data_IF_088087759635
#
_entry.id   IF_088087759635
#
_cell.length_a   1.000
_cell.length_b   1.000
_cell.length_c   1.000
_cell.angle_alpha   90.00
_cell.angle_beta   90.00
_cell.angle_gamma   90.00
#
_symmetry.space_group_name_H-M   'P 1'
#
loop_
_entity.id
_entity.type
_entity.pdbx_description
1 polymer ?
#
# COMPACT_ATOMS: atom_id res chain seq x y z
N UNK A 1 2.93 -14.59 16.87
CA UNK A 1 3.70 -14.01 16.15
C UNK A 1 4.28 -12.42 16.84
N UNK A 2 5.63 -11.84 16.80
CA UNK A 2 5.98 -11.01 17.35
C UNK A 2 6.44 -9.86 16.12
N UNK A 3 5.54 -8.98 16.77
CA UNK A 3 5.57 -7.66 15.68
C UNK A 3 5.99 -6.82 15.96
N UNK A 4 6.62 -5.92 15.50
CA UNK A 4 7.46 -4.19 15.59
C UNK A 4 7.25 -3.32 14.44
N UNK A 5 6.69 -2.46 14.82
CA UNK A 5 5.83 -1.11 14.45
C UNK A 5 7.31 -0.05 14.33
N UNK A 6 7.87 0.49 13.29
CA UNK A 6 8.38 1.75 12.68
C UNK A 6 6.93 2.66 12.64
N UNK A 7 7.63 4.61 12.77
CA UNK A 7 7.03 5.26 12.65
C UNK A 7 5.50 5.29 13.62
N UNK A 8 5.79 4.43 14.68
CA UNK A 8 4.40 4.12 15.57
C UNK A 8 3.98 5.10 16.26
N UNK A 9 4.58 6.61 16.33
CA UNK A 9 3.53 8.03 16.20
C UNK A 9 2.50 8.36 15.06
N UNK A 10 3.23 7.93 14.24
CA UNK A 10 2.37 8.30 12.84
C UNK A 10 1.15 7.64 12.69
N UNK A 11 0.27 8.39 11.53
CA UNK A 11 -1.13 7.88 11.32
C UNK A 11 -1.46 6.89 11.27
N UNK A 12 -0.13 6.13 10.37
CA UNK A 12 -0.30 4.39 9.89
C UNK A 12 -0.15 3.64 11.06
N UNK A 13 1.02 4.29 11.55
CA UNK A 13 1.17 3.28 12.76
C UNK A 13 0.39 3.35 13.68
N UNK A 14 -0.32 4.23 14.28
CA UNK A 14 -1.18 3.89 15.37
C UNK A 14 -2.06 2.74 14.63
N UNK A 15 -2.99 2.71 13.59
CA UNK A 15 -3.64 2.29 12.87
C UNK A 15 -3.11 0.70 13.08
N UNK A 16 -1.59 0.20 12.72
CA UNK A 16 -1.38 -0.77 12.82
C UNK A 16 -1.33 -1.47 13.78
N UNK A 17 -0.65 -0.46 15.27
CA UNK A 17 -0.57 -0.84 16.70
C UNK A 17 -2.21 -1.29 16.79
N UNK A 18 -3.05 -0.32 16.84
CA UNK A 18 -4.31 -0.96 17.25
C UNK A 18 -4.70 -1.97 16.18
N UNK A 19 -4.77 -2.00 14.93
CA UNK A 19 -4.80 -3.53 14.60
C UNK A 19 -4.00 -4.83 14.87
N UNK A 20 -2.62 -4.85 15.69
CA UNK A 20 -1.85 -5.66 15.97
C UNK A 20 -2.78 -6.14 17.58
N UNK A 21 -2.91 -5.24 18.25
CA UNK A 21 -3.26 -5.34 19.34
C UNK A 21 -5.24 -6.18 19.79
N UNK A 22 -5.66 -5.84 18.41
CA UNK A 22 -7.08 -6.48 18.37
C UNK A 22 -6.77 -8.14 17.63
N UNK A 23 -5.63 -8.70 17.54
CA UNK A 23 -5.76 -9.72 16.72
C UNK A 23 -5.26 -10.89 17.64
N UNK A 24 -5.19 -12.12 17.66
CA UNK A 24 -5.21 -12.73 19.05
C UNK A 24 -3.81 -13.31 18.54
N UNK A 25 -3.28 -13.37 17.35
CA UNK A 25 -2.19 -14.35 16.77
C UNK A 25 -1.12 -13.58 17.09
N UNK A 26 -1.56 -12.06 17.02
CA UNK A 26 0.00 -11.09 17.05
C UNK A 26 0.40 -11.01 18.62
N UNK A 27 1.45 -10.17 18.63
CA UNK A 27 2.25 -9.50 19.68
C UNK A 27 3.01 -8.18 19.69
N UNK A 28 2.20 -7.51 20.03
CA UNK A 28 3.49 -5.73 20.15
C UNK A 28 4.22 -6.20 20.65
N UNK A 29 5.72 -6.14 20.40
CA UNK A 29 7.01 -6.02 21.50
C UNK A 29 7.90 -4.74 20.98
N UNK A 30 7.80 -4.11 19.88
CA UNK A 30 8.22 -2.48 19.53
C UNK A 30 7.51 -2.14 19.02
N UNK A 31 7.69 -0.33 19.31
CA UNK A 31 7.18 0.78 18.62
C UNK A 31 8.11 1.38 18.07
N UNK A 32 8.78 1.64 17.26
CA UNK A 32 10.37 2.34 16.84
C UNK A 32 9.10 3.47 16.57
N UNK A 33 9.99 4.95 16.82
CA UNK A 33 9.54 6.46 16.09
C UNK A 33 10.75 7.33 15.76
N UNK A 34 10.79 8.61 14.99
CA UNK A 34 11.35 9.28 14.91
C UNK A 34 12.35 10.03 16.12
N UNK A 35 13.89 10.39 16.17
CA UNK A 35 13.86 11.05 17.46
C UNK A 35 13.44 12.62 17.83
N UNK A 36 13.28 12.32 19.22
CA UNK A 36 12.75 14.40 19.42
C UNK A 36 11.20 14.26 19.26
N UNK A 37 10.45 12.89 18.92
CA UNK A 37 9.23 12.93 19.29
C UNK A 37 8.80 12.89 21.49
N UNK A 38 7.66 13.50 20.95
CA UNK A 38 7.13 13.86 22.29
C UNK A 38 6.38 12.41 23.11
N UNK A 39 6.59 11.49 22.07
CA UNK A 39 5.23 10.49 22.67
C UNK A 39 6.60 9.67 23.16
N UNK A 40 7.60 9.33 23.10
CA UNK A 40 8.82 8.72 23.64
C UNK A 40 8.96 8.33 25.09
N UNK A 41 8.85 7.26 25.40
CA UNK A 41 8.61 7.13 27.05
C UNK A 41 7.27 6.50 26.86
N UNK A 42 6.11 6.89 26.36
CA UNK A 42 4.94 6.08 26.97
C UNK A 42 5.16 5.04 26.15
N UNK A 43 3.57 4.23 26.78
CA UNK A 43 3.24 3.00 26.06
C UNK A 43 2.63 3.22 25.02
N UNK A 44 2.73 2.28 24.26
CA UNK A 44 2.16 2.23 22.71
C UNK A 44 0.73 1.81 22.59
N UNK A 45 -0.44 1.25 23.56
CA UNK A 45 -1.69 1.45 24.00
C UNK A 45 -2.15 1.98 24.30
N UNK A 46 -1.78 3.26 24.85
CA UNK A 46 -2.16 4.35 26.01
C UNK A 46 -3.37 5.34 24.87
N UNK A 47 -2.96 5.53 23.65
CA UNK A 47 -4.03 6.48 22.69
C UNK A 47 -5.40 5.49 22.38
N UNK A 48 -5.36 4.11 22.86
CA UNK A 48 -6.33 3.37 22.32
C UNK A 48 -6.60 2.76 24.08
N UNK A 49 -5.91 3.31 25.01
CA UNK A 49 -6.93 2.65 26.53
C UNK A 49 -6.42 1.64 27.06
N UNK A 50 -5.45 0.87 26.56
CA UNK A 50 -4.68 -0.23 26.47
C UNK A 50 -3.40 0.00 27.32
N UNK A 51 -3.04 -1.34 28.09
CA UNK A 51 -1.54 -0.80 28.34
C UNK A 51 -0.68 -2.05 27.74
N UNK A 52 0.19 -2.16 26.71
CA UNK A 52 0.67 -2.65 26.28
C UNK A 52 2.21 -3.53 26.85
N UNK A 53 2.71 -2.96 27.87
CA UNK A 53 3.74 -2.78 28.51
C UNK A 53 4.89 -2.48 27.28
N UNK A 54 4.85 -1.94 26.02
CA UNK A 54 5.81 -1.48 24.69
C UNK A 54 5.88 -0.32 24.97
N UNK A 55 7.00 0.51 25.49
CA UNK A 55 7.42 1.86 25.46
C UNK A 55 7.86 2.45 23.96
N UNK A 56 6.88 3.59 23.46
CA UNK A 56 7.53 3.99 22.24
C UNK A 56 8.99 4.62 22.66
N UNK A 57 9.98 4.31 21.36
CA UNK A 57 11.39 4.94 21.74
C UNK A 57 11.78 4.87 20.47
N UNK A 58 12.87 5.48 20.18
CA UNK A 58 14.06 6.17 19.26
C UNK A 58 15.16 4.93 18.90
N UNK A 59 14.84 4.22 19.82
CA UNK A 59 16.15 2.91 19.65
C UNK A 59 15.63 1.97 18.95
N UNK A 60 16.71 1.63 17.75
CA UNK A 60 16.13 1.02 16.91
C UNK A 60 16.91 -0.58 17.35
N UNK A 61 17.72 -0.88 18.53
CA UNK A 61 17.87 -2.11 19.21
C UNK A 61 16.59 -3.06 19.52
N UNK A 62 15.81 -2.12 19.57
CA UNK A 62 14.30 -2.55 19.81
C UNK A 62 13.57 -4.05 18.97
N UNK A 63 13.91 -3.38 17.64
CA UNK A 63 13.68 -4.12 16.29
C UNK A 63 13.93 -5.81 16.76
N UNK A 64 15.08 -5.86 17.11
CA UNK A 64 15.53 -6.90 17.14
C UNK A 64 14.90 -8.17 18.05
N UNK A 65 13.03 -7.52 18.93
CA UNK A 65 12.78 -8.54 19.87
C UNK A 65 11.49 -9.24 18.78
N UNK A 66 11.41 -8.84 17.76
CA UNK A 66 10.37 -8.71 16.52
C UNK A 66 10.68 -10.06 15.78
N UNK A 67 9.87 -11.08 15.20
CA UNK A 67 9.58 -12.00 14.25
C UNK A 67 9.34 -10.98 12.69
N UNK A 68 8.86 -9.68 13.07
CA UNK A 68 8.43 -9.24 11.71
C UNK A 68 8.42 -7.37 12.15
N UNK A 69 9.19 -7.17 11.11
CA UNK A 69 8.76 -5.09 11.41
C UNK A 69 7.92 -4.81 10.47
N UNK A 70 6.81 -3.95 10.39
CA UNK A 70 5.68 -3.11 9.84
C UNK A 70 6.13 -1.95 9.60
N UNK A 71 6.82 -1.25 8.06
CA UNK A 71 7.49 -0.32 7.96
C UNK A 71 6.70 1.01 7.26
N UNK A 72 6.14 1.88 7.99
CA UNK A 72 5.14 2.59 7.12
C UNK A 72 5.51 4.43 7.50
N UNK A 73 6.99 4.31 7.39
CA UNK A 73 7.89 5.68 7.78
C UNK A 73 8.63 6.32 6.43
N UNK A 74 9.51 6.52 5.96
CA UNK A 74 9.78 7.36 4.65
C UNK A 74 11.04 6.50 4.34
N UNK A 75 11.67 6.55 2.81
CA UNK A 75 12.53 5.96 2.41
C UNK A 75 13.90 5.78 3.47
N UNK A 76 14.54 6.61 3.13
CA UNK A 76 15.67 7.62 4.73
C UNK A 76 15.45 6.57 5.96
N UNK A 77 14.34 6.21 6.35
CA UNK A 77 14.21 5.33 7.50
C UNK A 77 14.14 4.17 7.89
N UNK A 78 13.57 3.09 6.57
CA UNK A 78 13.15 2.14 6.05
C UNK A 78 14.37 1.39 5.70
N UNK A 79 15.13 2.07 4.36
CA UNK A 79 16.51 1.86 4.10
C UNK A 79 17.59 1.67 5.43
N UNK A 80 17.43 2.74 6.56
CA UNK A 80 18.18 2.61 8.21
C UNK A 80 18.02 1.43 8.67
N UNK A 81 16.62 0.52 8.90
CA UNK A 81 16.05 -0.45 9.47
C UNK A 81 16.76 -1.47 8.66
N UNK A 82 16.70 -1.95 7.67
CA UNK A 82 16.86 -3.05 6.40
C UNK A 82 17.88 -3.87 6.67
N UNK A 83 19.42 -3.15 7.30
CA UNK A 83 20.68 -3.68 7.41
C UNK A 83 20.45 -4.34 8.99
N UNK A 84 20.19 -3.44 10.26
CA UNK A 84 19.30 -3.73 11.35
C UNK A 84 18.32 -5.33 11.04
N UNK A 85 17.53 -5.10 10.41
CA UNK A 85 16.65 -6.61 10.19
C UNK A 85 16.98 -7.86 9.56
N UNK A 86 18.23 -7.56 8.81
CA UNK A 86 18.74 -8.49 7.79
C UNK A 86 19.87 -9.36 9.31
N UNK A 87 20.60 -8.01 9.76
CA UNK A 87 21.62 -8.94 10.88
C UNK A 87 20.81 -9.99 12.22
N UNK A 88 19.58 -9.71 12.09
CA UNK A 88 18.69 -10.14 13.26
C UNK A 88 17.66 -11.00 12.93
N UNK A 89 18.00 -11.05 11.34
CA UNK A 89 16.88 -12.14 10.73
C UNK A 89 15.28 -11.93 11.01
N UNK A 90 15.15 -10.54 10.75
CA UNK A 90 13.71 -10.30 10.92
C UNK A 90 12.97 -10.09 9.91
N UNK A 91 11.87 -10.56 9.29
CA UNK A 91 11.20 -9.89 8.14
C UNK A 91 10.58 -8.57 8.02
N UNK A 92 10.08 -8.37 6.78
CA UNK A 92 10.10 -7.10 7.06
C UNK A 92 8.83 -6.36 5.81
N UNK A 93 7.75 -5.85 6.54
CA UNK A 93 6.85 -5.71 5.57
C UNK A 93 6.83 -4.16 5.55
N UNK A 94 7.57 -3.60 3.65
CA UNK A 94 7.63 -2.25 3.83
C UNK A 94 6.32 -1.71 2.36
N UNK A 95 5.32 -0.61 3.53
CA UNK A 95 4.30 0.19 3.10
C UNK A 95 4.88 1.60 2.77
N UNK A 96 6.36 2.11 3.05
CA UNK A 96 6.90 3.21 2.77
C UNK A 96 6.79 2.94 1.08
N UNK A 97 6.86 4.57 0.71
CA UNK A 97 6.98 5.00 -0.83
C UNK A 97 7.59 5.68 -1.06
N UNK A 98 7.87 5.99 -2.29
CA UNK A 98 8.65 7.44 -2.86
C UNK A 98 10.21 6.49 -3.01
N UNK A 99 10.85 5.62 -2.59
CA UNK A 99 12.03 5.33 -3.20
C UNK A 99 12.47 5.18 -4.35
N UNK A 100 13.85 5.22 -4.77
CA UNK A 100 14.56 5.36 -5.96
C UNK A 100 14.74 4.46 -6.26
N UNK A 101 15.40 4.14 -7.43
CA UNK A 101 16.09 2.73 -7.78
C UNK A 101 17.12 2.30 -7.11
N UNK A 102 18.04 3.39 -6.18
CA UNK A 102 19.04 2.49 -5.54
C UNK A 102 18.44 1.90 -4.35
N UNK A 103 17.31 2.78 -3.59
CA UNK A 103 16.60 2.08 -2.79
C UNK A 103 15.87 1.31 -2.83
N UNK A 104 15.00 0.72 -3.70
CA UNK A 104 15.18 -0.55 -4.65
C UNK A 104 15.85 -1.62 -4.48
N UNK A 105 17.17 -1.24 -5.22
CA UNK A 105 18.01 -2.92 -5.24
C UNK A 105 18.88 -2.86 -3.81
N UNK A 106 18.72 -1.82 -2.93
CA UNK A 106 19.01 -2.18 -1.32
C UNK A 106 18.00 -2.93 -0.69
N UNK A 107 16.61 -2.45 -1.15
CA UNK A 107 15.11 -3.64 -0.73
C UNK A 107 15.70 -4.93 -0.98
N UNK A 108 15.65 -5.27 -2.11
CA UNK A 108 15.88 -6.61 -3.44
C UNK A 108 17.06 -6.94 -2.81
N UNK A 109 18.36 -7.01 -2.10
CA UNK A 109 19.43 -6.86 -1.59
C UNK A 109 19.17 -7.80 -0.13
N UNK A 110 18.50 -6.97 0.63
CA UNK A 110 17.96 -7.65 1.99
C UNK A 110 16.81 -8.78 2.12
N UNK A 111 15.76 -9.11 0.88
CA UNK A 111 15.31 -9.69 0.67
C UNK A 111 16.23 -11.38 0.15
N UNK A 112 17.03 -11.00 0.06
CA UNK A 112 18.21 -11.90 -0.41
C UNK A 112 18.53 -12.87 1.19
N UNK A 113 17.76 -12.26 2.47
CA UNK A 113 18.37 -12.60 3.58
C UNK A 113 17.38 -12.62 4.47
N UNK A 114 16.28 -12.15 4.28
CA UNK A 114 14.89 -11.84 5.16
C UNK A 114 13.93 -11.81 4.16
N UNK A 115 12.80 -12.20 4.39
CA UNK A 115 11.46 -12.36 4.00
C UNK A 115 10.96 -10.78 4.19
N UNK A 116 10.57 -10.33 2.77
CA UNK A 116 9.86 -8.85 2.51
C UNK A 116 9.00 -9.04 1.82
N UNK A 117 8.01 -8.38 2.15
CA UNK A 117 6.98 -7.80 1.26
C UNK A 117 7.26 -6.16 1.34
N UNK A 118 6.95 -6.06 -0.13
CA UNK A 118 7.38 -4.58 -0.78
C UNK A 118 6.34 -4.13 -1.40
N UNK A 119 5.03 -3.30 -0.94
CA UNK A 119 3.88 -2.82 -1.94
C UNK A 119 3.72 -1.35 -1.88
N UNK A 120 3.51 -0.75 -2.77
CA UNK A 120 3.26 1.08 -2.84
C UNK A 120 1.79 1.44 -1.97
N UNK A 121 1.08 0.22 -1.88
CA UNK A 121 -0.59 0.08 -1.34
C UNK A 121 -0.80 -1.10 -0.78
N UNK A 122 -1.17 -1.23 0.24
CA UNK A 122 -1.63 -2.73 0.96
C UNK A 122 -2.45 -3.29 1.66
N UNK A 123 -3.88 -2.42 0.90
CA UNK A 123 -5.25 -2.05 0.82
C UNK A 123 -5.75 -3.53 -0.14
N UNK A 124 -5.87 -4.45 0.96
CA UNK A 124 -6.80 -5.83 -0.02
C UNK A 124 -7.66 -5.43 -0.63
N UNK A 125 -8.30 -4.79 -0.68
CA UNK A 125 -9.44 -4.66 -1.52
C UNK A 125 -8.86 -4.24 -2.48
N UNK A 126 -7.83 -3.17 -2.70
CA UNK A 126 -7.48 -2.03 -3.61
C UNK A 126 -6.45 -3.08 -4.81
N UNK A 127 -5.64 -4.13 -4.25
CA UNK A 127 -4.66 -5.51 -4.64
C UNK A 127 -5.96 -6.30 -5.18
N UNK A 128 -6.92 -6.37 -4.84
CA UNK A 128 -8.10 -7.66 -5.09
C UNK A 128 -8.45 -6.77 -6.70
N UNK A 129 -8.89 -5.59 -6.55
CA UNK A 129 -9.09 -4.97 -7.78
C UNK A 129 -8.81 -4.64 -8.56
N UNK A 130 -7.47 -4.06 -8.58
CA UNK A 130 -6.11 -4.34 -9.53
C UNK A 130 -6.32 -5.80 -10.28
N UNK A 131 -6.27 -6.90 -9.82
CA UNK A 131 -6.37 -8.31 -10.19
C UNK A 131 -7.69 -8.10 -11.40
N UNK A 132 -8.88 -8.18 -10.65
CA UNK A 132 -9.99 -7.70 -11.50
C UNK A 132 -9.69 -7.12 -12.78
N UNK A 133 -9.20 -6.13 -12.59
CA UNK A 133 -8.91 -4.77 -13.86
C UNK A 133 -7.98 -5.66 -14.70
N UNK A 134 -6.98 -6.31 -14.60
CA UNK A 134 -5.98 -6.90 -15.15
C UNK A 134 -6.83 -8.12 -15.45
N UNK A 135 -8.01 -8.90 -15.48
CA UNK A 135 -8.76 -9.72 -15.91
C UNK A 135 -9.83 -8.93 -16.92
N UNK A 136 -10.26 -8.14 -16.52
CA UNK A 136 -11.56 -7.19 -17.34
C UNK A 136 -11.11 -6.84 -18.34
N UNK A 137 -9.76 -5.82 -18.49
CA UNK A 137 -8.32 -5.27 -19.70
C UNK A 137 -8.88 -6.57 -20.62
N UNK A 138 -8.55 -7.52 -20.30
CA UNK A 138 -8.43 -8.52 -21.30
C UNK A 138 -9.60 -9.11 -21.90
N UNK A 139 -10.68 -9.31 -21.06
CA UNK A 139 -12.04 -9.70 -21.60
C UNK A 139 -12.77 -8.91 -22.51
N UNK A 140 -12.78 -7.86 -21.96
CA UNK A 140 -13.20 -6.11 -22.49
C UNK A 140 -12.01 -5.43 -23.53
N UNK A 141 -11.22 -5.88 -24.13
CA UNK A 141 -10.47 -5.27 -24.27
C UNK A 141 -11.30 -3.97 -25.86
N UNK A 142 -12.43 -4.76 -26.15
CA UNK A 142 -12.98 -3.70 -27.34
C UNK A 142 -13.84 -2.58 -26.38
N UNK A 143 -13.94 -2.27 -25.59
CA UNK A 143 -14.84 -1.69 -24.77
C UNK A 143 -13.49 -0.21 -24.56
N UNK A 144 -14.77 0.37 -23.76
CA UNK A 144 -14.24 1.89 -24.06
C UNK A 144 -13.90 1.80 -22.61
N UNK A 145 -12.41 2.27 -22.08
CA UNK A 145 -12.48 2.56 -20.66
C UNK A 145 -12.16 3.81 -20.06
N UNK A 146 -13.02 4.51 -18.88
CA UNK A 146 -12.88 5.26 -17.98
C UNK A 146 -12.69 5.07 -16.85
N UNK A 147 -11.64 6.17 -16.01
CA UNK A 147 -11.66 5.93 -15.02
C UNK A 147 -11.65 7.15 -14.11
N UNK A 148 -12.51 7.08 -13.01
CA UNK A 148 -13.21 8.17 -12.66
C UNK A 148 -12.58 8.02 -10.88
N UNK A 149 -12.05 8.96 -10.33
CA UNK A 149 -11.13 9.15 -8.67
C UNK A 149 -11.64 10.34 -8.14
N UNK A 150 -12.20 10.05 -6.97
CA UNK A 150 -12.10 11.37 -5.78
C UNK A 150 -11.46 10.99 -4.59
N UNK A 151 -10.99 11.64 -4.24
CA UNK A 151 -10.40 12.38 -2.91
C UNK A 151 -10.73 13.36 -2.39
N UNK A 152 -10.07 13.86 -1.32
CA UNK A 152 -10.51 14.82 0.03
C UNK A 152 -9.94 16.23 -1.08
N UNK A 153 -10.25 17.46 -0.50
CA UNK A 153 -9.54 18.86 -0.91
C UNK A 153 -8.04 19.01 -1.02
N UNK A 154 -7.63 18.18 0.41
CA UNK A 154 -6.40 18.88 0.16
C UNK A 154 -5.30 17.91 -0.40
N UNK A 155 -5.68 16.60 -1.52
CA UNK A 155 -4.74 16.08 -2.23
C UNK A 155 -4.18 16.71 -3.36
N UNK A 156 -3.29 16.87 -3.64
CA UNK A 156 -2.63 17.63 -4.32
C UNK A 156 -1.92 17.17 -5.63
N UNK A 157 -1.97 15.63 -5.44
CA UNK A 157 -1.54 14.89 -7.25
C UNK A 157 -2.84 14.45 -7.56
N UNK A 158 -2.64 14.97 -9.10
CA UNK A 158 -4.18 14.28 -9.89
C UNK A 158 -3.49 13.63 -11.31
N UNK A 159 -4.09 12.68 -11.87
CA UNK A 159 -4.61 11.50 -11.21
C UNK A 159 -4.13 10.90 -10.22
N UNK A 160 -4.43 10.24 -9.18
CA UNK A 160 -3.88 9.84 -7.72
C UNK A 160 -3.67 8.69 -8.52
N UNK A 161 -2.09 8.58 -7.31
CA UNK A 161 -1.25 6.77 -7.65
C UNK A 161 -2.37 5.58 -8.22
N UNK A 162 -3.37 5.39 -6.94
CA UNK A 162 -4.00 4.35 -7.25
C UNK A 162 -4.97 4.45 -8.70
N UNK A 163 -5.64 5.41 -9.24
CA UNK A 163 -6.10 5.41 -10.44
C UNK A 163 -5.08 5.12 -11.65
N UNK A 164 -3.50 5.48 -11.61
CA UNK A 164 -3.05 4.95 -12.62
C UNK A 164 -2.60 3.77 -12.51
N UNK A 165 -2.22 3.27 -11.25
CA UNK A 165 -2.62 1.58 -11.30
C UNK A 165 -3.21 0.87 -12.00
N UNK A 166 -4.50 1.24 -11.47
CA UNK A 166 -5.73 0.94 -12.28
C UNK A 166 -5.42 0.76 -13.52
N UNK A 167 -5.31 1.87 -14.30
CA UNK A 167 -4.79 1.83 -15.50
C UNK A 167 -3.97 1.04 -15.96
N UNK A 168 -2.90 1.28 -15.71
CA UNK A 168 -1.89 0.14 -15.70
C UNK A 168 -2.02 -1.21 -15.95
N UNK A 169 -3.48 -1.94 -14.80
CA UNK A 169 -3.58 -3.13 -15.00
C UNK A 169 -4.54 -3.78 -16.30
N UNK A 170 -5.37 -2.52 -16.72
CA UNK A 170 -5.98 -2.34 -18.02
C UNK A 170 -5.36 -2.62 -18.76
N UNK A 171 -4.54 -1.32 -19.02
CA UNK A 171 -3.57 -1.76 -19.78
C UNK A 171 -2.56 -2.91 -19.91
N UNK A 172 -2.42 -3.48 -19.19
CA UNK A 172 -1.46 -4.85 -18.64
C UNK A 172 -2.83 -6.15 -19.28
N UNK A 173 -3.79 -6.19 -19.36
CA UNK A 173 -4.91 -6.92 -19.47
C UNK A 173 -4.94 -6.82 -21.00
N UNK A 174 -4.87 -5.69 -21.68
CA UNK A 174 -4.91 -5.81 -23.18
C UNK A 174 -3.77 -6.02 -24.01
N UNK A 175 -2.76 -5.83 -22.95
CA UNK A 175 -1.01 -6.18 -23.77
C UNK A 175 -0.58 -4.63 -24.61
N UNK A 176 -1.20 -3.73 -24.11
CA UNK A 176 -0.99 -2.66 -24.54
C UNK A 176 0.32 -1.50 -23.52
N UNK A 177 1.06 -0.76 -24.31
CA UNK A 177 1.73 0.46 -23.26
C UNK A 177 0.83 0.79 -22.58
N UNK A 178 0.95 1.17 -21.58
CA UNK A 178 -0.13 2.74 -20.58
C UNK A 178 0.14 3.33 -21.22
N UNK A 179 1.42 4.30 -21.33
CA UNK A 179 1.60 5.47 -21.79
C UNK A 179 1.77 6.07 -23.01
N UNK A 180 1.03 4.95 -23.74
CA UNK A 180 0.89 5.51 -25.38
C UNK A 180 -0.36 5.43 -25.60
N UNK A 181 -1.35 4.84 -24.41
CA UNK A 181 -2.84 4.79 -24.70
C UNK A 181 -3.67 5.42 -23.27
N UNK A 182 -2.71 6.21 -22.33
CA UNK A 182 -3.49 7.32 -20.94
C UNK A 182 -3.79 8.54 -21.92
N UNK A 183 -4.98 8.83 -21.31
CA UNK A 183 -5.56 10.27 -21.70
C UNK A 183 -5.96 11.04 -20.15
N UNK A 184 -4.75 11.74 -19.81
CA UNK A 184 -4.82 11.71 -18.08
C UNK A 184 -5.79 13.07 -18.12
N UNK A 185 -6.20 13.58 -18.80
CA UNK A 185 -7.41 14.78 -18.46
C UNK A 185 -7.82 15.24 -19.92
N UNK A 186 -8.89 15.90 -19.82
CA UNK A 186 -9.77 16.55 -21.17
C UNK A 186 -10.22 17.66 -20.95
N UNK A 187 -10.21 18.64 -21.72
CA UNK A 187 -10.31 20.34 -21.28
C UNK A 187 -10.83 21.08 -23.04
N UNK A 188 -11.88 21.23 -22.91
CA UNK A 188 -12.29 22.33 -24.11
C UNK A 188 -12.41 21.56 -25.50
N UNK A 189 -12.58 21.73 -26.28
CA UNK A 189 -12.60 20.99 -27.40
C UNK A 189 -11.70 19.68 -28.04
N UNK A 190 -11.58 18.77 -27.59
CA UNK A 190 -10.81 17.68 -27.25
C UNK A 190 -10.73 16.58 -28.56
N UNK A 191 -11.39 16.60 -29.54
CA UNK A 191 -12.16 15.96 -30.60
C UNK A 191 -12.75 14.85 -30.00
N UNK A 192 -12.85 13.86 -30.88
CA UNK A 192 -13.69 12.51 -30.63
C UNK A 192 -12.64 11.52 -29.64
N UNK A 193 -13.44 10.61 -29.28
CA UNK A 193 -12.37 9.63 -28.10
C UNK A 193 -11.48 9.07 -29.06
N UNK A 194 -10.14 9.01 -28.92
CA UNK A 194 -9.09 7.71 -29.34
C UNK A 194 -9.70 6.70 -29.23
N UNK A 195 -9.60 5.53 -29.88
CA UNK A 195 -10.26 3.74 -29.78
C UNK A 195 -8.99 3.77 -28.81
N UNK A 196 -9.20 2.78 -27.95
CA UNK A 196 -7.91 1.77 -27.12
C UNK A 196 -7.76 2.98 -25.71
N UNK A 197 -8.22 4.19 -26.48
CA UNK A 197 -7.37 5.14 -24.80
C UNK A 197 -8.17 4.55 -23.31
N UNK A 198 -7.08 5.11 -22.37
CA UNK A 198 -7.97 4.65 -20.98
C UNK A 198 -7.73 6.16 -20.32
N UNK A 199 -8.99 6.45 -20.36
CA UNK A 199 -9.04 7.98 -19.41
C UNK A 199 -9.31 8.14 -18.09
N UNK A 200 -9.32 9.31 -18.14
CA UNK A 200 -9.00 9.81 -16.60
C UNK A 200 -9.88 11.33 -15.75
N UNK A 201 -10.92 10.83 -15.05
CA UNK A 201 -11.39 12.14 -14.34
C UNK A 201 -11.07 11.91 -12.86
N UNK A 202 -10.38 13.21 -12.67
CA UNK A 202 -10.17 13.45 -10.90
C UNK A 202 -11.16 14.67 -10.33
N UNK A 203 -11.61 13.82 -9.76
CA UNK A 203 -12.34 14.66 -8.41
C UNK A 203 -12.12 14.85 -7.03
N UNK A 204 -12.29 16.37 -6.50
CA UNK A 204 -11.30 16.67 -5.33
C UNK A 204 -12.64 17.56 -4.82
N UNK A 205 -13.31 17.12 -3.29
CA UNK A 205 -13.98 17.06 -2.22
C UNK A 205 -14.31 16.58 -0.98
N UNK A 206 -15.26 17.73 0.16
CA UNK A 206 -14.89 16.82 1.66
C UNK A 206 -14.07 15.66 2.37
N UNK A 207 -13.99 14.99 2.40
CA UNK A 207 -12.85 14.07 3.60
C UNK A 207 -12.81 13.09 2.80
N UNK A 208 -13.08 12.71 1.57
CA UNK A 208 -12.94 11.52 1.14
C UNK A 208 -11.63 10.69 0.34
N UNK A 209 -11.63 9.80 1.63
CA UNK A 209 -10.54 9.28 2.10
C UNK A 209 -9.73 8.63 0.12
N UNK A 210 -10.47 8.18 -0.45
CA UNK A 210 -10.66 7.32 -1.67
C UNK A 210 -11.33 6.57 -2.44
N UNK A 211 -11.83 7.35 -3.33
CA UNK A 211 -12.86 6.28 -4.38
C UNK A 211 -12.53 5.92 -5.61
N UNK A 212 -12.36 4.96 -6.14
CA UNK A 212 -12.01 5.00 -7.58
C UNK A 212 -13.21 3.96 -8.66
N UNK A 213 -13.55 4.39 -9.35
CA UNK A 213 -14.33 3.85 -10.29
C UNK A 213 -13.62 3.35 -11.92
N UNK A 214 -13.72 2.27 -12.40
CA UNK A 214 -13.14 1.89 -13.68
C UNK A 214 -14.56 1.58 -14.14
N UNK A 215 -14.88 1.81 -15.73
CA UNK A 215 -15.48 2.03 -15.97
C UNK A 215 -15.61 1.24 -17.60
N UNK A 216 -15.82 0.54 -17.90
CA UNK A 216 -15.78 -0.01 -19.33
C UNK A 216 -16.83 -0.24 -20.02
N UNK A 217 -17.11 0.81 -20.83
CA UNK A 217 -18.45 1.09 -21.94
C UNK A 217 -18.61 0.37 -23.40
N UNK A 218 -18.94 -0.49 -23.71
CA UNK A 218 -19.53 -0.97 -24.63
C UNK A 218 -20.93 -0.82 -25.17
N UNK A 219 -21.34 -1.34 -26.41
CA UNK A 219 -22.62 -0.88 -27.28
C UNK A 219 -23.84 -1.10 -26.36
N UNK A 220 -24.45 -0.27 -26.25
CA UNK A 220 -26.02 -0.95 -25.23
C UNK A 220 -25.97 -1.57 -23.69
N UNK A 221 -24.24 -1.07 -23.30
CA UNK A 221 -24.27 -1.90 -21.88
C UNK A 221 -22.83 -0.85 -21.29
N UNK A 222 -22.68 -0.92 -20.39
CA UNK A 222 -21.53 -0.38 -19.07
C UNK A 222 -21.45 -1.59 -17.78
N UNK A 223 -19.95 -1.89 -17.71
CA UNK A 223 -19.81 -2.49 -16.48
C UNK A 223 -18.81 -1.64 -15.72
N UNK A 224 -19.42 -1.69 -14.82
CA UNK A 224 -18.04 -0.79 -13.78
C UNK A 224 -17.96 -1.37 -12.37
N UNK A 225 -16.38 -1.63 -12.12
CA UNK A 225 -15.40 -1.76 -10.74
C UNK A 225 -14.75 -0.73 -9.94
N UNK A 226 -15.64 -0.86 -9.12
CA UNK A 226 -15.39 0.32 -7.88
C UNK A 226 -14.54 -0.41 -6.45
N UNK A 227 -13.94 0.67 -6.24
CA UNK A 227 -13.41 0.57 -4.83
C UNK A 227 -13.41 1.87 -3.85
N UNK A 228 -14.39 1.96 -3.11
CA UNK A 228 -14.50 2.95 -1.99
C UNK A 228 -13.46 2.70 -0.93
N UNK A 229 -12.72 3.94 -0.52
CA UNK A 229 -12.01 3.41 0.98
C UNK A 229 -12.79 4.07 2.37
N UNK A 230 -13.32 4.17 2.89
CA UNK A 230 -14.44 4.69 4.26
C UNK A 230 -13.20 4.95 5.04
N UNK A 231 -11.63 4.65 5.19
CA UNK A 231 -11.30 4.66 6.31
C UNK A 231 -9.68 4.11 5.83
N UNK A 232 -8.46 4.47 7.03
CA UNK A 232 -6.70 4.10 6.54
C UNK A 232 -6.77 2.69 6.84
N UNK A 233 -7.77 2.30 8.13
CA UNK A 233 -8.01 0.59 8.35
C UNK A 233 -8.06 -0.21 7.49
N UNK A 234 -8.42 -0.41 6.16
CA UNK A 234 -7.86 -1.13 5.39
C UNK A 234 -6.57 -1.86 4.82
N UNK A 235 -5.87 -0.56 5.38
CA UNK A 235 -3.98 -0.08 4.90
C UNK A 235 -3.42 -0.86 6.27
N UNK A 236 -4.03 -1.07 6.86
CA UNK A 236 -3.24 -1.42 8.67
C UNK A 236 -3.64 -2.97 8.38
N UNK A 237 -4.80 -3.36 7.81
CA UNK A 237 -5.11 -4.88 8.01
C UNK A 237 -4.47 -5.64 7.01
N UNK A 238 -4.06 -4.72 5.62
CA UNK A 238 -3.43 -5.47 4.39
C UNK A 238 -2.33 -5.89 5.03
N UNK A 239 -1.49 -4.67 5.80
CA UNK A 239 -0.24 -4.71 6.32
C UNK A 239 -0.07 -6.21 7.40
N UNK A 240 -1.08 -6.26 8.01
CA UNK A 240 -1.06 -6.96 8.99
C UNK A 240 -1.13 -8.40 8.33
N UNK A 241 -1.63 -8.64 6.92
CA UNK A 241 -2.25 -9.76 6.77
C UNK A 241 -0.74 -10.36 5.50
N UNK A 242 -0.28 -9.07 5.21
CA UNK A 242 1.27 -9.34 4.42
C UNK A 242 2.21 -10.08 6.05
N UNK A 243 2.39 -9.44 7.09
CA UNK A 243 3.14 -9.97 8.02
C UNK A 243 2.72 -11.52 8.42
N UNK A 244 1.67 -11.65 8.71
CA UNK A 244 1.34 -13.31 8.60
C UNK A 244 1.96 -14.18 7.76
N UNK A 245 1.46 -13.78 6.66
CA UNK A 245 1.98 -14.52 5.40
C UNK A 245 3.47 -14.93 5.17
N UNK A 246 4.38 -13.58 5.95
CA UNK A 246 6.07 -13.87 6.29
C UNK A 246 5.76 -15.09 7.26
N UNK A 247 5.36 -15.38 7.76
CA UNK A 247 5.24 -16.44 9.13
C UNK A 247 6.36 -17.36 8.53
N UNK A 248 6.09 -18.37 7.36
CA UNK A 248 6.65 -19.20 6.76
C UNK A 248 7.73 -19.01 5.75
N UNK A 249 8.05 -17.81 5.56
CA UNK A 249 8.68 -17.60 4.78
C UNK A 249 10.56 -17.23 4.97
N UNK A 250 11.49 -18.22 4.79
CA UNK A 250 12.69 -17.66 5.06
C UNK A 250 13.31 -16.71 4.26
N UNK A 251 13.27 -16.19 3.39
CA UNK A 251 13.70 -15.09 2.64
C UNK A 251 12.99 -14.97 1.25
N UNK A 252 13.00 -13.84 0.56
CA UNK A 252 12.18 -13.34 -0.79
C UNK A 252 12.05 -12.15 -0.64
N UNK A 253 12.00 -11.56 -2.02
CA UNK A 253 10.98 -10.53 -2.67
C UNK A 253 9.56 -10.46 -2.62
N UNK A 254 8.59 -10.36 -1.92
CA UNK A 254 6.89 -10.35 -2.08
C UNK A 254 6.30 -9.07 -2.55
N UNK A 255 5.35 -9.19 -3.24
CA UNK A 255 3.91 -8.22 -3.24
C UNK A 255 3.40 -8.70 -2.96
N UNK A 256 2.04 -7.56 -2.80
CA UNK A 256 0.41 -8.04 -2.04
C UNK A 256 0.18 -8.94 -3.17
N UNK A 257 0.10 -9.41 -4.31
CA UNK A 257 -0.33 -10.34 -5.16
C UNK A 257 0.40 -12.05 -4.65
N UNK A 258 1.38 -11.71 -4.22
CA UNK A 258 1.85 -12.86 -3.64
C UNK A 258 1.08 -13.45 -2.11
N UNK A 259 1.17 -11.99 -1.58
CA UNK A 259 0.60 -12.38 -0.29
C UNK A 259 -1.30 -12.85 -0.57
N UNK A 260 -1.95 -12.33 -1.19
CA UNK A 260 -3.07 -12.81 -1.76
C UNK A 260 -3.47 -13.52 -2.65
N UNK A 261 -2.38 -14.54 -3.10
CA UNK A 261 -2.39 -15.68 -3.89
C UNK A 261 -2.52 -15.32 -4.97
N UNK A 262 -2.45 -14.38 -5.19
CA UNK A 262 -3.04 -13.63 -6.94
C UNK A 262 -2.48 -14.53 -8.21
N UNK A 263 -1.36 -15.39 -8.28
CA UNK A 263 -0.27 -15.62 -9.21
C UNK A 263 -0.68 -17.17 -10.11
#
# INVERSE_FOLDING_TARGET
MKIAVSGATGRMGKLIIETVLNSDDLKLVAAVTAPGVAEIGTDAGASFGKTTGVVITDDVQELAKADVLIDFTRPQATLAYLPFCVKHNVGVVIGTTGFDAQGKVQIAEAAKTVPVVFAPNMSVGVNSVLKLLEIAGAMLSQYDCEIVEMHHKHKVDAPSGTALEMGRRVALGRGVDFDSVAVLSREGHTGERPDGAIGFAALRGGDVVGDHTVIFAGPGERIEISHKSGSRAGYAQGAVTAARFLKDKSNGLFSMSDVLGFN
#
